data_IF_622166935008
#
_entry.id   IF_622166935008
#
_cell.length_a   1.000
_cell.length_b   1.000
_cell.length_c   1.000
_cell.angle_alpha   90.00
_cell.angle_beta   90.00
_cell.angle_gamma   90.00
#
_symmetry.space_group_name_H-M   'P 1'
#
loop_
_entity.id
_entity.type
_entity.pdbx_description
1 polymer ?
#
# COMPACT_ATOMS: atom_id res chain seq x y z
N UNK A 1 18.67 -2.78 21.91
CA UNK A 1 18.43 -2.99 20.31
C UNK A 1 19.63 -3.87 19.88
N UNK A 2 20.35 -5.41 20.01
CA UNK A 2 21.68 -5.58 19.12
C UNK A 2 21.51 -6.54 17.95
N UNK A 3 23.07 -6.52 17.17
CA UNK A 3 22.91 -6.80 16.25
C UNK A 3 24.41 -7.19 15.42
N UNK A 4 24.79 -8.31 14.77
CA UNK A 4 25.35 -8.65 14.76
C UNK A 4 26.43 -7.45 13.37
N UNK A 5 25.86 -6.97 12.60
CA UNK A 5 26.31 -6.35 11.68
C UNK A 5 27.29 -5.14 11.71
N UNK A 6 28.44 -5.06 11.62
CA UNK A 6 29.31 -4.23 11.15
C UNK A 6 29.37 -3.34 9.94
N UNK A 7 29.59 -2.41 10.16
CA UNK A 7 29.70 -1.34 9.01
C UNK A 7 29.01 -1.56 7.57
N UNK A 8 27.86 -2.28 7.57
CA UNK A 8 26.33 -2.05 6.46
C UNK A 8 25.23 -1.68 6.70
N UNK A 9 25.08 -0.78 6.52
CA UNK A 9 23.55 0.01 6.72
C UNK A 9 22.51 -0.89 6.24
N UNK A 10 22.63 -1.35 5.28
CA UNK A 10 21.22 -1.93 4.65
C UNK A 10 21.28 -3.37 4.87
N UNK A 11 22.16 -4.19 5.39
CA UNK A 11 21.98 -5.67 6.29
C UNK A 11 21.53 -5.44 7.22
N UNK A 12 22.07 -4.47 7.79
CA UNK A 12 21.74 -3.87 9.57
C UNK A 12 20.39 -3.63 10.02
N UNK A 13 20.03 -2.82 8.51
CA UNK A 13 18.68 -1.99 8.32
C UNK A 13 17.19 -3.99 8.14
N UNK A 14 18.07 -4.12 7.57
CA UNK A 14 17.25 -5.48 6.99
C UNK A 14 17.07 -6.45 8.35
N UNK A 15 18.30 -6.79 8.73
CA UNK A 15 18.24 -7.48 10.06
C UNK A 15 17.74 -6.95 11.05
N UNK A 16 17.55 -5.75 11.62
CA UNK A 16 16.50 -4.69 12.84
C UNK A 16 14.75 -5.38 12.01
N UNK A 17 14.58 -5.04 11.10
CA UNK A 17 13.22 -4.89 10.43
C UNK A 17 12.77 -6.43 10.30
N UNK A 18 13.42 -7.72 9.36
CA UNK A 18 12.99 -9.00 9.63
C UNK A 18 13.51 -10.08 10.84
N UNK A 19 14.34 -9.43 11.42
CA UNK A 19 15.02 -10.44 12.53
C UNK A 19 15.89 -11.51 11.39
N UNK A 20 16.07 -10.94 10.72
CA UNK A 20 16.79 -12.17 9.74
C UNK A 20 18.15 -11.59 8.69
N UNK A 21 18.83 -12.66 8.71
CA UNK A 21 20.37 -12.13 7.90
C UNK A 21 19.82 -12.23 6.01
N UNK A 22 20.45 -10.97 5.59
CA UNK A 22 20.28 -10.81 3.90
C UNK A 22 20.57 -12.71 2.89
N UNK A 23 19.38 -13.34 2.53
CA UNK A 23 19.66 -14.10 1.57
C UNK A 23 19.80 -13.96 0.57
N UNK A 24 20.37 -14.60 -0.66
CA UNK A 24 20.45 -14.15 -2.06
C UNK A 24 19.36 -14.80 -3.10
N UNK A 25 18.54 -15.81 -2.18
CA UNK A 25 17.56 -16.46 -2.57
C UNK A 25 15.81 -16.21 -2.26
N UNK A 26 16.00 -15.56 -0.81
CA UNK A 26 14.43 -15.38 0.13
C UNK A 26 14.82 -14.15 0.39
N UNK A 27 13.74 -13.66 0.27
CA UNK A 27 13.27 -12.07 0.25
C UNK A 27 12.31 -12.18 1.75
N UNK A 28 13.02 -11.94 2.93
CA UNK A 28 11.28 -11.68 4.13
C UNK A 28 11.00 -10.68 4.12
N UNK A 29 9.47 -11.09 4.42
CA UNK A 29 8.58 -10.11 4.10
C UNK A 29 8.87 -8.98 5.87
N UNK A 30 8.79 -7.53 5.75
CA UNK A 30 8.53 -6.74 6.37
C UNK A 30 7.36 -6.78 7.80
N UNK A 31 7.52 -6.62 8.83
CA UNK A 31 6.72 -6.46 9.60
C UNK A 31 5.51 -6.43 9.61
N UNK A 32 5.19 -4.96 8.56
CA UNK A 32 3.63 -4.41 7.67
C UNK A 32 2.98 -5.31 7.67
N UNK A 33 4.16 -5.99 6.56
CA UNK A 33 3.42 -7.15 5.49
C UNK A 33 3.08 -8.45 6.18
N UNK A 34 3.37 -8.65 7.24
CA UNK A 34 3.12 -10.20 8.05
C UNK A 34 1.91 -9.80 8.74
N UNK A 35 1.70 -8.02 9.38
CA UNK A 35 0.54 -8.31 9.79
C UNK A 35 -0.40 -7.82 8.92
N UNK A 36 -0.69 -7.15 7.79
CA UNK A 36 -1.16 -6.92 6.75
C UNK A 36 -1.97 -8.70 6.37
N UNK A 37 -1.00 -9.17 5.76
CA UNK A 37 -1.62 -11.10 5.69
C UNK A 37 -1.91 -11.76 6.50
N UNK A 38 -1.72 -11.21 7.66
CA UNK A 38 -2.59 -11.85 9.13
C UNK A 38 -4.23 -11.16 9.24
N UNK A 39 -4.29 -10.34 9.22
CA UNK A 39 -5.44 -9.36 9.70
C UNK A 39 -6.06 -8.99 8.28
N UNK A 40 -5.11 -8.61 7.40
CA UNK A 40 -6.18 -8.21 6.33
C UNK A 40 -6.53 -6.10 6.38
N UNK A 41 -6.89 -5.67 5.79
CA UNK A 41 -7.55 -4.28 6.09
C UNK A 41 -8.38 -4.05 7.15
N UNK A 42 -8.39 -2.81 7.40
CA UNK A 42 -9.23 -2.41 8.77
C UNK A 42 -10.79 -2.48 8.20
N UNK A 43 -10.79 -2.17 6.84
CA UNK A 43 -12.38 -2.04 6.24
C UNK A 43 -12.00 -1.77 4.81
N UNK A 44 -13.14 -2.62 3.88
CA UNK A 44 -13.35 -2.26 2.04
C UNK A 44 -12.76 -0.87 1.75
N UNK A 45 -13.03 -0.10 2.48
CA UNK A 45 -11.82 1.65 1.90
C UNK A 45 -10.91 1.83 2.08
N UNK A 46 -9.83 0.75 2.51
CA UNK A 46 -8.11 1.54 3.84
C UNK A 46 -7.73 0.09 3.39
N UNK A 47 -6.20 0.61 2.70
CA UNK A 47 -5.19 -0.48 1.89
C UNK A 47 -4.90 -1.35 3.48
N UNK A 48 -4.55 -2.73 3.52
CA UNK A 48 -4.40 -3.08 4.69
C UNK A 48 -2.38 -2.78 5.31
N UNK A 49 -1.69 -2.13 4.25
CA UNK A 49 -0.40 -1.45 4.64
C UNK A 49 -0.19 -0.77 4.09
N UNK A 50 -0.18 0.99 4.98
CA UNK A 50 0.58 2.08 4.17
C UNK A 50 1.78 2.11 4.48
N UNK A 51 2.20 2.65 3.60
CA UNK A 51 3.96 2.93 4.09
C UNK A 51 4.08 4.85 3.53
N UNK A 52 4.13 5.29 5.03
CA UNK A 52 4.51 7.24 4.57
C UNK A 52 6.08 7.62 4.39
N UNK A 53 6.23 7.98 3.64
CA UNK A 53 7.70 8.55 3.56
C UNK A 53 8.42 7.68 2.69
N UNK A 54 9.95 7.63 3.12
CA UNK A 54 10.51 7.31 1.71
C UNK A 54 10.69 5.36 2.20
N UNK A 55 10.44 4.53 0.90
CA UNK A 55 10.50 3.63 1.03
C UNK A 55 12.09 3.01 0.85
N UNK A 56 12.38 1.61 1.98
CA UNK A 56 13.94 1.58 1.79
C UNK A 56 13.45 -0.05 1.63
N UNK A 57 14.55 -0.88 1.11
CA UNK A 57 14.51 -2.31 0.89
C UNK A 57 13.91 -3.29 1.78
N UNK A 58 13.33 -2.94 3.12
CA UNK A 58 13.20 -3.89 4.12
C UNK A 58 11.10 -3.67 4.23
N UNK A 59 10.99 -3.07 3.56
CA UNK A 59 9.52 -3.10 3.52
C UNK A 59 8.67 -3.50 2.66
N UNK A 60 9.31 -4.67 2.03
CA UNK A 60 8.17 -5.06 1.13
C UNK A 60 7.45 -6.19 1.55
N UNK A 61 6.53 -7.03 0.90
CA UNK A 61 5.95 -8.30 1.20
C UNK A 61 6.60 -9.33 1.34
N UNK A 62 8.00 -9.68 0.59
CA UNK A 62 8.80 -10.76 0.26
C UNK A 62 8.21 -12.22 -0.36
N UNK A 63 8.71 -13.11 0.42
CA UNK A 63 7.99 -14.23 0.04
C UNK A 63 6.12 -13.87 0.22
N UNK A 64 5.39 -13.14 0.75
CA UNK A 64 4.34 -13.37 1.42
C UNK A 64 3.40 -13.09 0.21
N UNK A 65 3.97 -12.36 -0.81
CA UNK A 65 3.40 -11.98 -2.44
C UNK A 65 3.04 -10.77 -2.61
N UNK A 66 2.11 -9.89 -3.59
CA UNK A 66 2.18 -8.41 -3.85
C UNK A 66 0.71 -8.57 -2.53
N UNK A 67 -0.36 -9.48 -2.51
CA UNK A 67 -1.64 -8.88 -1.24
C UNK A 67 -0.94 -8.92 -0.25
N UNK A 68 0.08 -9.15 0.42
CA UNK A 68 0.83 -8.46 1.66
C UNK A 68 1.94 -6.91 1.40
N UNK A 69 1.49 -6.50 0.13
CA UNK A 69 2.48 -5.17 0.03
C UNK A 69 1.76 -4.32 0.73
N UNK A 70 1.93 -2.91 0.01
CA UNK A 70 1.59 -1.64 1.21
C UNK A 70 1.47 -0.37 -0.45
N UNK A 71 0.54 0.49 0.44
CA UNK A 71 0.05 1.23 -0.29
C UNK A 71 1.60 2.46 -0.12
N UNK A 72 2.03 3.42 -1.42
CA UNK A 72 3.38 4.26 -0.98
C UNK A 72 2.69 5.25 -0.70
N UNK A 73 2.64 6.38 -0.21
CA UNK A 73 2.58 7.81 0.06
C UNK A 73 3.39 8.48 0.11
N UNK A 74 4.20 9.55 -0.74
CA UNK A 74 4.90 10.51 -0.93
C UNK A 74 4.93 11.86 -0.37
N UNK A 75 3.53 12.14 -0.47
CA UNK A 75 2.80 13.45 0.00
C UNK A 75 1.57 13.24 0.42
N UNK A 76 1.42 13.89 1.54
CA UNK A 76 0.25 13.95 2.61
C UNK A 76 -0.97 14.45 1.85
N UNK A 77 -1.19 15.15 1.10
CA UNK A 77 -2.20 15.90 0.70
C UNK A 77 -2.72 15.59 -0.76
N UNK A 78 -1.93 14.63 -1.55
CA UNK A 78 -2.37 14.37 -2.71
C UNK A 78 -2.54 13.14 -3.16
N UNK A 79 -2.62 11.81 -1.91
CA UNK A 79 -2.92 10.95 -2.16
C UNK A 79 -1.70 10.07 -2.55
N UNK A 80 -2.27 8.53 -3.06
CA UNK A 80 -1.32 7.95 -4.02
C UNK A 80 -0.96 8.26 -5.57
N UNK A 81 -0.47 7.80 -5.76
CA UNK A 81 0.24 8.47 -7.45
C UNK A 81 -0.49 7.20 -7.93
N UNK A 82 -1.78 7.94 -9.17
CA UNK A 82 -2.31 6.77 -10.05
C UNK A 82 -3.63 6.43 -9.10
N UNK A 83 -4.35 6.44 -8.07
CA UNK A 83 -5.38 6.23 -7.78
C UNK A 83 -6.33 7.19 -7.71
N UNK A 84 -6.19 8.36 -8.04
CA UNK A 84 -6.95 9.49 -8.57
C UNK A 84 -7.71 9.14 -10.30
N UNK A 85 -9.21 9.19 -10.23
CA UNK A 85 -9.45 9.54 -11.53
C UNK A 85 -9.11 10.78 -12.28
N UNK A 86 -9.24 10.24 -13.41
CA UNK A 86 -8.90 11.33 -14.22
C UNK A 86 -9.76 12.68 -14.75
N UNK A 87 -9.40 13.94 -14.83
CA UNK A 87 -10.26 14.94 -14.70
C UNK A 87 -11.33 14.42 -16.00
N UNK A 88 -12.75 14.94 -16.33
CA UNK A 88 -13.38 14.15 -17.36
C UNK A 88 -14.39 12.88 -16.91
N UNK A 89 -13.66 11.89 -16.13
CA UNK A 89 -14.19 10.94 -16.27
C UNK A 89 -15.49 10.72 -14.84
N UNK A 90 -16.77 11.03 -15.58
CA UNK A 90 -17.49 10.43 -14.65
C UNK A 90 -17.91 9.13 -14.05
N UNK A 91 -18.90 8.75 -12.99
CA UNK A 91 -19.12 7.31 -12.42
C UNK A 91 -19.55 6.00 -13.39
N UNK A 92 -20.40 6.75 -14.49
CA UNK A 92 -20.78 6.35 -15.32
C UNK A 92 -20.18 5.46 -16.07
N UNK A 93 -18.75 6.42 -16.66
CA UNK A 93 -17.64 5.95 -17.77
C UNK A 93 -16.82 5.04 -17.06
N UNK A 94 -16.95 5.34 -15.73
CA UNK A 94 -15.68 4.10 -14.75
C UNK A 94 -16.07 3.20 -14.70
N UNK A 95 -17.44 3.35 -14.12
CA UNK A 95 -17.79 1.58 -13.92
C UNK A 95 -18.15 0.97 -15.35
N UNK A 96 -18.81 1.66 -16.31
CA UNK A 96 -18.13 1.04 -18.07
C UNK A 96 -17.21 0.06 -18.09
N UNK A 97 -16.09 1.13 -17.91
CA UNK A 97 -14.46 0.46 -17.76
C UNK A 97 -14.64 -0.87 -16.85
N UNK A 98 -14.77 -0.25 -15.81
CA UNK A 98 -14.52 -1.49 -14.91
C UNK A 98 -15.30 -2.68 -15.26
N UNK A 99 -16.40 -2.78 -15.59
CA UNK A 99 -17.45 -4.21 -16.40
C UNK A 99 -16.52 -4.26 -17.63
N UNK A 100 -16.05 -3.48 -18.70
CA UNK A 100 -15.42 -4.32 -19.71
C UNK A 100 -13.70 -4.90 -18.97
N UNK A 101 -13.03 -4.81 -18.43
CA UNK A 101 -11.78 -4.97 -17.49
C UNK A 101 -12.40 -6.11 -16.75
N UNK A 102 -13.60 -5.97 -15.99
CA UNK A 102 -13.88 -7.35 -15.11
C UNK A 102 -13.81 -8.17 -16.93
N UNK A 103 -14.52 -8.54 -17.30
CA UNK A 103 -15.16 -9.40 -18.32
C UNK A 103 -13.98 -9.53 -19.16
N UNK A 104 -12.92 -9.10 -19.68
CA UNK A 104 -11.25 -8.98 -19.89
C UNK A 104 -10.54 -10.27 -19.09
N UNK A 105 -10.39 -9.79 -17.54
CA UNK A 105 -10.07 -10.75 -16.59
C UNK A 105 -10.47 -11.83 -16.46
N UNK A 106 -11.67 -11.88 -16.68
CA UNK A 106 -12.12 -13.55 -16.22
C UNK A 106 -11.93 -14.35 -17.28
N UNK A 107 -11.84 -13.99 -18.25
CA UNK A 107 -11.45 -14.96 -19.61
C UNK A 107 -9.56 -15.50 -19.60
N UNK A 108 -9.30 -14.58 -19.02
CA UNK A 108 -7.98 -14.19 -18.61
C UNK A 108 -7.20 -15.34 -17.29
N UNK A 109 -8.03 -15.35 -16.01
CA UNK A 109 -8.03 -16.04 -14.99
C UNK A 109 -8.66 -18.05 -15.97
N UNK A 110 -9.38 -17.57 -16.36
CA UNK A 110 -9.36 -18.93 -17.27
C UNK A 110 -8.84 -19.57 -17.87
N UNK A 111 -7.74 -18.94 -18.41
CA UNK A 111 -7.03 -19.39 -19.72
C UNK A 111 -5.56 -19.88 -18.47
N UNK A 112 -5.33 -19.13 -17.56
CA UNK A 112 -4.26 -18.66 -16.40
C UNK A 112 -4.48 -19.42 -15.16
N UNK A 113 -5.42 -20.58 -15.23
CA UNK A 113 -6.10 -20.96 -14.18
C UNK A 113 -5.24 -22.12 -13.52
N UNK A 114 -4.38 -21.79 -12.37
CA UNK A 114 -3.37 -22.37 -11.25
C UNK A 114 -1.73 -21.55 -11.06
N UNK A 115 -1.72 -20.49 -11.75
CA UNK A 115 -0.72 -19.55 -11.87
C UNK A 115 -0.78 -18.50 -10.82
N UNK A 116 -0.10 -18.93 -9.76
CA UNK A 116 -0.44 -17.68 -8.51
C UNK A 116 0.02 -16.56 -8.47
N UNK A 117 1.42 -16.69 -9.83
CA UNK A 117 1.78 -14.93 -9.90
C UNK A 117 0.17 -14.22 -10.64
N UNK A 118 -0.07 -14.99 -11.40
CA UNK A 118 -1.18 -14.20 -12.21
C UNK A 118 -2.52 -13.89 -11.03
N UNK A 119 -2.54 -14.73 -10.45
CA UNK A 119 -3.69 -14.10 -9.08
C UNK A 119 -3.37 -13.39 -8.25
N UNK A 120 -2.08 -13.35 -7.88
CA UNK A 120 -1.37 -12.30 -7.15
C UNK A 120 -1.61 -11.06 -8.02
N UNK A 121 -1.33 -10.96 -9.14
CA UNK A 121 -1.36 -9.90 -9.96
C UNK A 121 -2.56 -9.48 -9.81
N UNK A 122 -3.78 -9.93 -10.51
CA UNK A 122 -4.78 -9.80 -10.22
C UNK A 122 -5.91 -9.28 -9.18
N UNK A 123 -5.68 -9.97 -8.24
CA UNK A 123 -5.94 -9.47 -6.56
C UNK A 123 -5.03 -8.04 -6.74
N UNK A 124 -4.46 -7.67 -7.00
CA UNK A 124 -3.36 -6.21 -6.78
C UNK A 124 -4.00 -5.14 -7.33
N UNK A 125 -4.62 -5.63 -8.67
CA UNK A 125 -5.34 -4.76 -9.58
C UNK A 125 -6.91 -4.48 -8.80
N UNK A 126 -7.33 -5.74 -7.90
CA UNK A 126 -8.61 -5.10 -7.36
C UNK A 126 -8.68 -4.71 -6.30
N UNK A 127 -7.59 -4.39 -5.39
CA UNK A 127 -7.37 -4.11 -4.76
C UNK A 127 -6.73 -2.36 -5.11
N UNK A 128 -6.09 -2.39 -6.11
CA UNK A 128 -6.30 -0.59 -6.72
C UNK A 128 -7.32 0.16 -7.20
N UNK A 129 -8.25 -1.14 -7.61
CA UNK A 129 -9.66 -0.51 -8.21
C UNK A 129 -10.73 0.22 -7.03
N UNK A 130 -10.81 -0.60 -6.21
CA UNK A 130 -11.01 -0.55 -4.55
C UNK A 130 -10.58 0.64 -4.07
N UNK A 131 -9.59 0.87 -3.71
CA UNK A 131 -9.00 2.46 -3.50
C UNK A 131 -8.71 3.14 -4.05
N UNK A 132 -9.49 3.34 -5.57
CA UNK A 132 -9.35 4.45 -6.63
C UNK A 132 -10.65 5.18 -6.11
N UNK A 133 -11.39 4.60 -5.29
CA UNK A 133 -12.90 4.86 -4.72
C UNK A 133 -13.14 6.47 -4.12
N UNK A 134 -13.60 7.68 -4.03
CA UNK A 134 -13.77 8.81 -3.65
C UNK A 134 -13.62 8.61 -1.69
N UNK A 135 -14.02 7.25 -1.25
CA UNK A 135 -13.86 7.17 0.16
C UNK A 135 -12.50 7.39 0.37
N UNK A 136 -11.52 6.48 0.12
CA UNK A 136 -10.45 6.36 0.42
C UNK A 136 -9.72 7.50 0.00
N UNK A 137 -9.96 8.19 -1.00
CA UNK A 137 -9.21 9.75 -1.17
C UNK A 137 -9.65 10.62 -0.04
N UNK A 138 -10.99 10.99 0.47
CA UNK A 138 -11.28 11.45 1.46
C UNK A 138 -10.01 11.96 2.76
N UNK A 139 -9.50 10.47 3.04
CA UNK A 139 -8.61 10.58 4.18
C UNK A 139 -7.44 11.65 4.15
N UNK A 140 -7.58 12.15 2.33
CA UNK A 140 -6.04 12.87 2.27
C UNK A 140 -6.57 14.38 2.31
N UNK A 141 -7.63 15.10 2.31
CA UNK A 141 -8.08 15.88 2.64
C UNK A 141 -7.67 16.70 3.89
N UNK A 142 -6.82 16.24 4.36
CA UNK A 142 -6.43 17.19 5.59
C UNK A 142 -6.40 18.69 6.20
N UNK A 143 -7.22 19.12 5.08
CA UNK A 143 -7.97 20.89 5.30
C UNK A 143 -9.04 21.08 5.86
N UNK A 144 -9.69 19.95 5.47
CA UNK A 144 -10.87 19.59 6.50
C UNK A 144 -10.47 18.92 7.69
N UNK A 145 -9.60 19.12 8.57
CA UNK A 145 -9.30 19.07 9.72
C UNK A 145 -9.07 20.66 10.66
N UNK A 146 -9.67 20.71 11.27
CA UNK A 146 -9.68 21.74 12.63
C UNK A 146 -8.14 22.76 12.32
N UNK A 147 -7.73 23.85 12.19
CA UNK A 147 -6.67 24.33 11.73
C UNK A 147 -5.64 24.32 13.09
N UNK A 148 -6.47 24.49 14.12
CA UNK A 148 -5.59 23.99 15.57
C UNK A 148 -5.52 22.66 16.06
N UNK A 149 -6.06 21.71 15.25
CA UNK A 149 -5.63 20.10 15.33
C UNK A 149 -3.97 20.44 14.65
N UNK A 150 -4.41 20.90 13.38
CA UNK A 150 -3.10 20.33 12.13
C UNK A 150 -2.12 21.09 12.85
N UNK A 151 -1.89 22.46 13.73
CA UNK A 151 -1.30 23.41 14.48
C UNK A 151 -0.37 22.43 15.21
N UNK A 152 -1.27 21.75 16.07
CA UNK A 152 -0.96 20.69 17.07
C UNK A 152 0.01 19.58 16.73
N UNK A 153 -0.40 19.18 15.48
CA UNK A 153 0.39 17.87 14.91
C UNK A 153 1.74 18.70 14.27
N UNK A 154 2.09 19.82 14.14
CA UNK A 154 3.13 20.31 13.76
C UNK A 154 3.78 20.42 12.21
N UNK A 155 5.25 20.21 12.35
CA UNK A 155 5.56 20.10 10.66
C UNK A 155 5.55 19.08 10.21
N UNK A 156 5.92 18.64 8.95
CA UNK A 156 5.58 17.43 8.13
C UNK A 156 5.74 16.07 8.76
N UNK A 157 6.33 15.61 9.51
CA UNK A 157 6.02 14.53 10.16
C UNK A 157 4.85 14.66 11.49
N UNK A 158 4.57 15.59 11.96
CA UNK A 158 3.30 15.56 12.66
C UNK A 158 1.91 15.28 11.37
N UNK A 159 2.31 15.99 10.12
CA UNK A 159 0.95 16.02 8.83
C UNK A 159 0.92 14.41 8.70
N UNK A 160 2.23 13.57 8.75
CA UNK A 160 2.10 12.45 8.20
C UNK A 160 1.25 11.53 9.43
N UNK A 161 1.02 11.73 10.81
CA UNK A 161 1.07 11.04 11.66
C UNK A 161 -0.48 11.40 12.00
N UNK A 162 -0.99 12.76 11.38
CA UNK A 162 -2.77 12.88 11.23
C UNK A 162 -2.73 12.40 9.98
N UNK A 163 -2.53 12.35 9.18
CA UNK A 163 -2.87 11.54 7.92
C UNK A 163 -3.18 10.00 8.50
N UNK A 164 -1.97 9.19 9.16
CA UNK A 164 -2.11 8.23 9.34
C UNK A 164 -3.07 7.95 10.61
N UNK A 165 -3.56 8.56 11.00
CA UNK A 165 -4.89 8.38 11.93
C UNK A 165 -5.98 8.57 11.09
N UNK A 166 -6.28 9.16 10.23
CA UNK A 166 -7.38 9.05 9.10
C UNK A 166 -7.34 8.42 8.63
N UNK A 167 -6.51 7.40 7.88
CA UNK A 167 -6.42 5.85 7.22
C UNK A 167 -6.96 4.67 7.94
#
# INVERSE_FOLDING_TARGET
VHHEVINEHAAATYRMHTGRSTSGTIEYPSIGSIVANQRGAASDNAPAYVLIGYPNVTRGPGFLGAKAGYVYLTSTNEGPNGLSRFPGINDERQNRRERLLSRVRDIYRKRTAGDKRIADYDSTIEDALRLSGPEFMKAFELDREPAELRARYGGEFGQRCLLSRRL
#
